data_IF_265877852533
#
_entry.id   IF_265877852533
#
_cell.length_a   1.000
_cell.length_b   1.000
_cell.length_c   1.000
_cell.angle_alpha   90.00
_cell.angle_beta   90.00
_cell.angle_gamma   90.00
#
_symmetry.space_group_name_H-M   'P 1'
#
loop_
_entity.id
_entity.type
_entity.pdbx_description
1 polymer ?
#
# COMPACT_ATOMS: atom_id res chain seq x y z
N UNK A 1 -77.93 -1.47 64.98
CA UNK A 1 -76.80 -1.28 64.66
C UNK A 1 -76.66 -1.31 63.25
N UNK A 2 -76.19 -0.24 62.51
CA UNK A 2 -75.81 0.26 60.99
C UNK A 2 -74.15 -0.17 60.62
N UNK A 3 -73.99 -1.75 60.16
CA UNK A 3 -72.52 -1.85 59.71
C UNK A 3 -72.31 -0.76 58.37
N UNK A 4 -71.20 0.03 58.56
CA UNK A 4 -70.37 1.05 57.82
C UNK A 4 -69.83 0.00 57.07
N UNK A 5 -70.39 0.24 55.82
CA UNK A 5 -69.47 -0.41 54.93
C UNK A 5 -68.48 0.40 54.33
N UNK A 6 -66.90 0.09 54.20
CA UNK A 6 -66.37 1.05 53.87
C UNK A 6 -65.79 0.53 52.28
N UNK A 7 -66.26 1.76 51.89
CA UNK A 7 -65.79 2.04 49.99
C UNK A 7 -64.97 1.69 49.91
N UNK A 8 -64.55 0.27 49.13
CA UNK A 8 -63.11 -0.21 48.52
C UNK A 8 -62.64 0.73 47.44
N UNK A 9 -63.48 1.92 46.64
CA UNK A 9 -63.23 2.58 46.22
C UNK A 9 -61.91 3.62 45.78
N UNK A 10 -61.65 3.98 47.09
CA UNK A 10 -60.18 4.92 47.52
C UNK A 10 -59.09 3.82 47.20
N UNK A 11 -59.14 2.49 47.46
CA UNK A 11 -58.08 1.12 47.21
C UNK A 11 -57.77 1.10 45.83
N UNK A 12 -58.74 0.83 45.14
CA UNK A 12 -58.72 0.88 43.61
C UNK A 12 -57.98 2.05 42.98
N UNK A 13 -58.39 2.98 43.09
CA UNK A 13 -57.78 3.78 42.41
C UNK A 13 -56.29 4.29 42.77
N UNK A 14 -55.80 3.66 43.78
CA UNK A 14 -54.67 4.42 44.59
C UNK A 14 -53.62 2.90 43.55
N UNK A 15 -54.53 1.73 43.53
CA UNK A 15 -53.36 0.64 43.16
C UNK A 15 -53.22 1.11 41.52
N UNK A 16 -54.35 1.95 40.68
CA UNK A 16 -54.37 2.16 39.04
C UNK A 16 -53.45 3.18 39.02
N UNK A 17 -52.96 4.06 39.88
CA UNK A 17 -51.89 5.37 39.95
C UNK A 17 -50.65 4.75 39.98
N UNK A 18 -50.71 3.48 40.93
CA UNK A 18 -49.49 3.02 41.21
C UNK A 18 -48.81 2.32 40.10
N UNK A 19 -49.76 1.32 39.41
CA UNK A 19 -49.75 0.89 38.18
C UNK A 19 -49.04 1.73 37.01
N UNK A 20 -50.07 2.96 36.91
CA UNK A 20 -49.63 4.09 36.27
C UNK A 20 -47.87 4.60 35.96
N UNK A 21 -47.99 4.72 37.31
CA UNK A 21 -46.26 5.26 37.93
C UNK A 21 -45.57 4.14 37.42
N UNK A 22 -45.73 3.20 37.08
CA UNK A 22 -44.54 1.61 37.41
C UNK A 22 -44.41 1.48 36.14
N UNK A 23 -45.61 1.62 34.94
CA UNK A 23 -45.79 1.56 33.54
C UNK A 23 -44.42 2.47 33.02
N UNK A 24 -45.21 4.14 33.18
CA UNK A 24 -43.70 5.18 33.22
C UNK A 24 -43.12 5.23 33.29
N UNK A 25 -42.06 4.71 34.68
CA UNK A 25 -41.13 4.45 34.87
C UNK A 25 -40.36 3.39 33.69
N UNK A 26 -40.95 2.10 33.87
CA UNK A 26 -40.95 0.64 32.96
C UNK A 26 -40.56 1.40 31.41
N UNK A 27 -41.56 2.31 31.14
CA UNK A 27 -41.50 3.14 29.36
C UNK A 27 -40.43 3.69 29.82
N UNK A 28 -39.97 4.73 30.39
CA UNK A 28 -38.85 5.55 30.73
C UNK A 28 -37.07 4.69 30.47
N UNK A 29 -37.58 3.90 31.63
CA UNK A 29 -36.07 2.57 31.53
C UNK A 29 -36.45 2.11 30.15
N UNK A 30 -37.29 1.50 29.46
CA UNK A 30 -37.04 1.27 28.23
C UNK A 30 -36.91 1.75 27.21
N UNK A 31 -37.18 3.38 27.28
CA UNK A 31 -36.83 4.19 26.49
C UNK A 31 -35.02 4.89 26.89
N UNK A 32 -34.49 3.74 27.38
CA UNK A 32 -32.88 3.97 27.31
C UNK A 32 -32.47 4.43 26.13
N UNK A 33 -31.72 5.59 25.79
CA UNK A 33 -31.80 6.39 24.41
C UNK A 33 -30.76 4.92 23.77
N UNK A 34 -30.89 4.59 22.75
CA UNK A 34 -30.07 3.57 22.08
C UNK A 34 -28.77 5.03 21.77
N UNK A 35 -27.86 4.59 22.05
CA UNK A 35 -26.74 5.44 21.73
C UNK A 35 -26.95 5.99 20.45
N UNK A 36 -26.99 7.11 19.52
CA UNK A 36 -26.89 7.44 18.35
C UNK A 36 -25.78 6.70 17.77
N UNK A 37 -26.14 6.30 16.32
CA UNK A 37 -25.15 5.52 15.57
C UNK A 37 -24.37 6.30 15.54
N UNK A 38 -23.18 5.54 15.53
CA UNK A 38 -21.49 6.21 14.83
C UNK A 38 -21.82 6.73 13.72
N UNK A 39 -21.50 8.13 13.55
CA UNK A 39 -21.64 8.57 11.69
C UNK A 39 -20.65 7.92 11.26
N UNK A 40 -19.65 7.22 12.24
CA UNK A 40 -18.02 7.04 11.20
C UNK A 40 -18.04 5.04 11.19
N UNK A 41 -19.82 4.76 11.12
CA UNK A 41 -19.66 2.87 12.27
C UNK A 41 -18.99 2.21 10.40
N UNK A 42 -17.65 1.66 10.73
CA UNK A 42 -17.14 0.77 9.49
C UNK A 42 -15.92 1.97 9.00
N UNK A 43 -15.74 3.12 9.07
CA UNK A 43 -15.13 3.88 8.78
C UNK A 43 -13.73 3.89 9.82
N UNK A 44 -12.32 4.53 8.86
CA UNK A 44 -11.23 4.65 9.39
C UNK A 44 -10.59 5.88 9.07
N UNK A 45 -9.97 6.17 9.91
CA UNK A 45 -9.36 7.59 9.98
C UNK A 45 -8.32 7.88 10.02
N UNK A 46 -7.80 8.08 8.53
CA UNK A 46 -6.59 8.20 7.61
C UNK A 46 -5.90 9.30 7.41
N UNK A 47 -4.73 9.45 6.94
CA UNK A 47 -3.99 10.73 6.54
C UNK A 47 -4.00 10.75 5.07
N UNK A 48 -5.07 11.84 4.54
CA UNK A 48 -4.83 10.78 3.08
C UNK A 48 -3.44 12.04 2.07
N UNK A 49 -3.25 12.39 2.75
CA UNK A 49 -1.81 13.63 2.31
C UNK A 49 -2.17 14.87 2.26
N UNK A 50 -3.57 15.10 2.87
CA UNK A 50 -4.17 16.62 2.02
C UNK A 50 -4.70 17.19 3.71
N UNK A 51 -5.01 15.94 4.73
CA UNK A 51 -5.60 16.20 5.88
C UNK A 51 -5.93 14.95 6.65
N UNK A 52 -6.25 14.84 7.79
CA UNK A 52 -6.85 13.39 8.58
C UNK A 52 -8.62 13.51 7.97
N UNK A 53 -9.17 12.10 7.27
CA UNK A 53 -10.04 11.89 7.17
C UNK A 53 -11.13 11.06 7.33
N UNK A 54 -11.92 10.69 7.35
CA UNK A 54 -12.89 9.12 7.36
C UNK A 54 -12.62 8.49 6.08
N UNK A 55 -12.43 7.14 6.49
CA UNK A 55 -12.65 6.63 4.94
C UNK A 55 -13.42 4.98 4.99
N UNK A 56 -13.83 4.64 4.47
CA UNK A 56 -14.53 3.28 4.09
C UNK A 56 -13.64 2.78 3.43
N UNK A 57 -13.16 1.76 4.30
CA UNK A 57 -11.65 0.57 4.10
C UNK A 57 -12.52 -0.26 2.99
N UNK A 58 -11.42 -0.82 1.51
CA UNK A 58 -11.62 -1.33 0.32
C UNK A 58 -11.68 -2.80 0.70
N UNK A 59 -12.73 -3.31 0.56
CA UNK A 59 -13.06 -4.90 0.82
C UNK A 59 -11.72 -5.94 0.08
N UNK A 60 -11.42 -6.50 0.54
CA UNK A 60 -10.04 -7.79 -0.01
C UNK A 60 -9.02 -7.08 0.21
N UNK A 61 -8.90 -5.85 0.39
CA UNK A 61 -7.19 -5.01 0.63
C UNK A 61 -7.27 -5.17 1.74
N UNK A 62 -5.78 -5.88 1.79
CA UNK A 62 -5.33 -6.54 3.29
C UNK A 62 -4.60 -4.78 3.54
N UNK A 63 -5.11 -5.15 5.58
CA UNK A 63 -4.07 -3.65 5.78
C UNK A 63 -3.04 -3.92 6.32
N UNK A 64 -2.41 -2.58 6.49
CA UNK A 64 -0.91 -2.65 6.91
C UNK A 64 -0.63 -3.34 7.78
N UNK A 65 0.05 -4.28 8.30
CA UNK A 65 0.10 -5.03 9.54
C UNK A 65 1.02 -4.41 10.42
N UNK A 66 1.75 -3.67 9.88
CA UNK A 66 3.83 -2.35 10.67
C UNK A 66 3.23 -1.50 11.59
N UNK A 67 3.06 -1.84 12.78
CA UNK A 67 2.67 -0.53 13.76
C UNK A 67 3.81 0.39 14.44
N UNK A 68 3.50 1.41 14.18
CA UNK A 68 4.28 2.57 14.40
C UNK A 68 5.17 2.41 15.59
N UNK A 69 4.85 1.43 16.53
CA UNK A 69 5.67 0.90 17.79
C UNK A 69 6.99 0.36 17.28
N UNK A 70 6.83 -0.65 16.12
CA UNK A 70 8.32 -1.45 15.72
C UNK A 70 8.65 -0.74 14.86
N UNK A 71 8.61 0.72 14.21
CA UNK A 71 9.77 1.60 13.85
C UNK A 71 10.35 2.34 14.98
N UNK A 72 11.96 1.94 14.79
CA UNK A 72 12.73 3.03 15.61
C UNK A 72 13.50 3.72 13.77
N UNK A 73 13.79 5.18 13.99
CA UNK A 73 15.03 5.64 13.58
C UNK A 73 16.94 5.44 13.81
N UNK A 74 17.20 5.19 13.10
CA UNK A 74 19.22 4.55 13.90
C UNK A 74 19.49 5.63 12.75
N UNK A 75 20.80 6.10 13.05
CA UNK A 75 21.68 7.20 12.15
C UNK A 75 20.79 7.98 10.77
N UNK A 76 19.24 8.11 11.20
CA UNK A 76 18.77 8.65 9.80
C UNK A 76 17.55 7.72 9.19
N UNK A 77 18.15 6.66 9.25
CA UNK A 77 17.48 5.54 8.12
C UNK A 77 15.90 4.48 9.48
N UNK A 78 14.78 4.86 8.91
CA UNK A 78 14.10 3.82 9.40
C UNK A 78 14.91 2.33 9.58
N UNK A 79 14.12 1.46 11.10
CA UNK A 79 14.27 0.20 10.92
C UNK A 79 13.45 -0.27 11.76
N UNK A 80 12.86 -1.05 11.26
CA UNK A 80 11.99 -2.49 11.58
C UNK A 80 12.57 -3.09 12.93
N UNK A 81 11.32 -3.52 13.89
CA UNK A 81 11.74 -3.89 15.54
C UNK A 81 11.04 -4.87 15.45
N UNK A 82 9.57 -4.88 15.04
CA UNK A 82 8.40 -6.09 15.03
C UNK A 82 9.10 -7.66 14.67
N UNK A 83 8.71 -8.40 14.28
CA UNK A 83 8.92 -10.09 14.39
C UNK A 83 8.53 -10.42 13.43
N UNK A 84 7.48 -9.96 12.84
CA UNK A 84 6.52 -10.39 11.53
C UNK A 84 7.48 -10.70 10.39
N UNK A 85 8.39 -9.90 9.98
CA UNK A 85 8.84 -9.12 9.03
C UNK A 85 10.39 -9.07 9.22
N UNK A 86 11.42 -9.63 8.26
CA UNK A 86 12.41 -9.48 8.03
C UNK A 86 12.60 -8.08 6.93
N UNK A 87 14.02 -7.30 7.01
CA UNK A 87 13.74 -5.88 6.31
C UNK A 87 15.00 -5.95 5.36
N UNK A 88 14.93 -5.63 4.30
CA UNK A 88 15.73 -5.88 3.28
C UNK A 88 15.66 -3.79 3.00
N UNK A 89 17.00 -3.30 2.49
CA UNK A 89 17.29 -1.95 2.49
C UNK A 89 17.85 -1.95 1.01
N UNK A 90 16.83 -1.24 0.35
CA UNK A 90 17.46 -1.00 -1.21
C UNK A 90 17.39 0.25 -1.41
N UNK A 91 17.99 0.49 -3.50
CA UNK A 91 17.74 2.03 -3.63
C UNK A 91 17.10 1.88 -5.02
N UNK A 92 16.24 2.82 -5.48
CA UNK A 92 16.11 2.77 -6.84
C UNK A 92 16.95 3.63 -7.67
N UNK A 93 16.74 3.39 -9.21
CA UNK A 93 17.95 4.02 -9.79
C UNK A 93 17.46 4.03 -11.10
N UNK A 94 18.07 5.48 -12.44
CA UNK A 94 17.57 5.27 -13.77
C UNK A 94 18.28 6.24 -13.52
N UNK A 95 18.81 6.24 -15.48
CA UNK A 95 19.37 7.62 -15.97
C UNK A 95 19.58 8.91 -15.23
N UNK A 96 19.28 8.61 -14.22
CA UNK A 96 19.20 10.34 -13.15
C UNK A 96 20.42 9.73 -12.30
N UNK A 97 21.02 8.71 -12.13
CA UNK A 97 22.15 8.24 -11.39
C UNK A 97 23.37 8.04 -12.01
N UNK A 98 22.79 8.69 -13.49
CA UNK A 98 24.70 8.39 -14.19
C UNK A 98 25.29 6.99 -13.71
N UNK A 99 26.48 7.28 -13.58
CA UNK A 99 27.38 6.29 -13.53
C UNK A 99 27.55 5.43 -12.08
N UNK A 100 27.14 4.55 -11.63
CA UNK A 100 27.06 4.48 -10.37
C UNK A 100 28.14 3.05 -9.81
N UNK A 101 28.81 3.17 -8.75
CA UNK A 101 30.46 2.83 -7.82
C UNK A 101 29.07 0.93 -7.29
N UNK A 102 28.50 0.44 -7.75
CA UNK A 102 27.84 -0.23 -7.27
C UNK A 102 28.77 -1.02 -6.28
N UNK A 103 29.90 -1.43 -6.21
CA UNK A 103 30.64 -1.77 -5.04
C UNK A 103 30.86 -1.07 -3.77
N UNK A 104 30.26 0.20 -3.76
CA UNK A 104 30.31 1.21 -2.68
C UNK A 104 28.89 1.26 -2.31
N UNK A 105 27.66 1.20 -3.11
CA UNK A 105 26.56 0.48 -2.88
C UNK A 105 26.35 -0.61 -1.96
N UNK A 106 27.02 -1.61 -2.64
CA UNK A 106 26.80 -3.10 -1.86
C UNK A 106 27.33 -2.79 0.03
N UNK A 107 28.92 -2.26 -0.36
CA UNK A 107 29.47 -2.26 1.16
C UNK A 107 28.98 -1.06 1.85
N UNK A 108 27.93 -0.79 1.64
CA UNK A 108 27.33 0.10 2.15
C UNK A 108 26.24 0.16 3.00
N UNK A 109 25.80 -1.72 3.15
CA UNK A 109 24.52 -2.32 3.50
C UNK A 109 23.11 -2.28 2.66
N UNK A 110 23.55 -1.88 1.52
CA UNK A 110 22.30 -1.88 -0.06
C UNK A 110 22.24 -3.28 -0.23
N UNK A 111 20.99 -3.51 -0.13
CA UNK A 111 20.78 -5.54 0.02
C UNK A 111 20.20 -5.80 -1.78
N UNK A 112 19.26 -4.64 -2.27
CA UNK A 112 18.74 -4.62 -3.37
C UNK A 112 18.75 -3.07 -4.37
N UNK A 113 18.54 -3.62 -5.62
CA UNK A 113 18.60 -2.74 -6.22
C UNK A 113 16.49 -2.97 -7.21
N UNK A 114 16.31 -1.16 -7.39
CA UNK A 114 14.42 -1.45 -8.43
C UNK A 114 15.51 -0.13 -9.55
N UNK A 115 15.92 -1.25 -10.36
CA UNK A 115 16.17 -0.74 -11.60
C UNK A 115 15.44 -0.25 -13.24
N UNK A 116 15.30 1.05 -13.14
CA UNK A 116 14.70 1.35 -14.48
C UNK A 116 14.85 0.59 -15.50
N UNK A 117 13.84 -0.33 -16.26
CA UNK A 117 14.26 -0.68 -17.51
C UNK A 117 14.11 0.27 -18.50
N UNK A 118 13.38 1.24 -18.24
CA UNK A 118 12.49 1.79 -19.80
C UNK A 118 11.83 2.54 -19.41
N UNK A 119 10.93 3.25 -19.96
CA UNK A 119 9.57 4.42 -20.18
C UNK A 119 9.09 4.23 -21.60
N UNK A 120 7.45 4.93 -21.40
CA UNK A 120 6.98 5.93 -22.69
C UNK A 120 6.98 6.90 -22.18
N UNK A 121 7.91 7.50 -23.56
CA UNK A 121 7.03 9.03 -23.76
C UNK A 121 5.84 9.74 -23.53
N UNK A 122 5.84 10.62 -22.64
CA UNK A 122 4.57 11.67 -21.97
C UNK A 122 4.21 12.32 -23.42
N UNK A 123 4.47 12.64 -24.14
CA UNK A 123 3.75 13.27 -25.47
C UNK A 123 3.47 12.17 -26.78
N UNK A 124 4.16 11.17 -27.45
CA UNK A 124 4.16 10.64 -28.55
C UNK A 124 4.11 9.18 -27.85
N UNK A 125 4.33 8.96 -26.80
CA UNK A 125 3.91 7.30 -26.28
C UNK A 125 4.89 6.42 -27.05
N UNK A 126 6.63 6.58 -27.37
CA UNK A 126 7.27 5.98 -27.71
C UNK A 126 7.81 5.09 -26.56
N UNK A 127 8.31 3.78 -26.67
CA UNK A 127 9.17 3.34 -25.99
C UNK A 127 10.66 3.29 -26.16
N UNK A 128 11.06 3.09 -24.56
CA UNK A 128 12.40 3.97 -24.44
C UNK A 128 12.98 2.50 -23.70
N UNK A 129 14.27 2.22 -23.65
CA UNK A 129 14.85 1.76 -23.23
C UNK A 129 15.95 2.69 -22.23
N UNK A 130 15.85 2.41 -20.54
CA UNK A 130 16.85 3.66 -20.24
C UNK A 130 18.11 3.19 -20.68
N UNK A 131 19.25 4.33 -20.56
CA UNK A 131 20.07 4.34 -20.94
C UNK A 131 21.66 3.55 -20.19
N UNK A 132 21.34 3.67 -18.81
CA UNK A 132 21.75 3.25 -18.32
C UNK A 132 21.38 1.10 -17.46
N UNK A 133 20.29 1.12 -17.88
CA UNK A 133 19.88 -0.22 -17.75
C UNK A 133 20.61 -1.62 -17.78
N UNK A 134 21.53 -1.46 -18.52
CA UNK A 134 22.09 -2.78 -18.64
C UNK A 134 23.25 -2.81 -18.15
N UNK A 135 24.03 -1.38 -18.18
CA UNK A 135 25.45 -1.10 -16.68
C UNK A 135 24.68 -1.42 -15.19
N UNK A 136 24.03 -1.13 -15.02
CA UNK A 136 23.17 -0.90 -13.46
C UNK A 136 22.71 -2.67 -13.59
N UNK A 137 21.95 -2.82 -14.17
CA UNK A 137 21.19 -4.41 -13.80
C UNK A 137 23.45 -5.37 -13.66
N UNK A 138 23.74 -5.24 -15.04
CA UNK A 138 25.12 -5.63 -14.63
C UNK A 138 26.57 -5.40 -13.42
N UNK A 139 26.05 -4.38 -13.38
CA UNK A 139 27.07 -3.60 -12.24
C UNK A 139 26.40 -3.90 -10.52
N UNK A 140 24.96 -4.08 -10.39
CA UNK A 140 24.22 -4.50 -9.58
C UNK A 140 24.73 -6.26 -8.99
N UNK A 141 24.14 -6.74 -10.22
CA UNK A 141 23.99 -8.30 -9.89
C UNK A 141 25.62 -9.07 -10.08
N UNK A 142 27.09 -8.04 -10.14
CA UNK A 142 28.21 -8.30 -10.12
C UNK A 142 28.50 -8.35 -8.69
N UNK A 143 28.11 -7.49 -7.61
CA UNK A 143 28.12 -7.05 -6.53
C UNK A 143 27.13 -7.56 -5.70
N UNK A 144 26.22 -8.72 -5.94
CA UNK A 144 25.45 -9.27 -5.18
C UNK A 144 24.50 -8.84 -4.80
N UNK A 145 23.82 -7.59 -5.39
CA UNK A 145 22.57 -7.13 -5.39
C UNK A 145 21.32 -8.20 -5.84
N UNK A 146 20.02 -8.09 -5.09
CA UNK A 146 18.72 -8.59 -5.89
C UNK A 146 18.59 -7.89 -6.79
N UNK A 147 17.90 -8.00 -7.59
CA UNK A 147 17.65 -7.20 -8.79
C UNK A 147 16.00 -7.37 -9.03
N UNK A 148 15.21 -6.15 -9.18
CA UNK A 148 14.02 -6.22 -9.67
C UNK A 148 14.17 -4.69 -10.43
N UNK A 149 13.12 -4.21 -11.48
CA UNK A 149 12.87 -3.61 -12.67
C UNK A 149 12.08 -2.67 -12.34
N UNK A 150 11.24 -1.80 -13.09
CA UNK A 150 10.24 -0.93 -12.92
C UNK A 150 10.34 -0.19 -14.20
N UNK A 151 9.17 -0.21 -15.18
CA UNK A 151 9.18 0.40 -16.48
C UNK A 151 7.90 1.50 -15.96
N UNK A 152 8.33 2.77 -15.99
CA UNK A 152 7.59 4.12 -16.38
C UNK A 152 6.63 4.22 -17.28
N UNK A 153 5.54 3.80 -16.91
CA UNK A 153 3.86 3.88 -17.88
C UNK A 153 3.95 5.44 -17.90
N UNK A 154 3.61 5.56 -19.45
CA UNK A 154 2.17 6.64 -19.99
C UNK A 154 1.41 5.91 -20.50
N UNK A 155 0.97 4.68 -20.33
CA UNK A 155 0.10 4.31 -21.08
C UNK A 155 -1.56 4.89 -21.00
N UNK A 156 -2.35 4.92 -22.15
CA UNK A 156 -3.54 5.44 -22.18
C UNK A 156 -4.74 4.80 -22.78
N UNK A 157 -4.14 3.37 -22.87
CA UNK A 157 -5.10 2.37 -23.47
C UNK A 157 -4.26 1.29 -22.79
N UNK A 158 -5.26 -0.01 -22.36
CA UNK A 158 -4.80 -1.00 -21.83
C UNK A 158 -3.49 -2.27 -23.08
N UNK A 159 -3.80 -1.65 -23.89
CA UNK A 159 -2.57 -2.58 -25.12
C UNK A 159 -1.77 -1.70 -24.85
N UNK A 160 -1.52 -0.57 -24.57
CA UNK A 160 -0.36 -0.10 -24.58
C UNK A 160 0.37 -0.48 -22.98
N UNK A 161 -0.72 -0.50 -22.17
CA UNK A 161 0.18 -0.85 -20.81
C UNK A 161 0.67 -2.54 -21.37
N UNK A 162 -0.05 -3.53 -21.75
CA UNK A 162 0.26 -5.17 -22.32
C UNK A 162 1.53 -4.63 -23.06
N UNK A 163 1.87 -3.59 -24.09
CA UNK A 163 2.98 -3.71 -25.03
C UNK A 163 3.77 -3.17 -24.08
N UNK A 164 3.80 -2.49 -23.01
CA UNK A 164 4.85 -1.98 -21.97
C UNK A 164 5.28 -3.22 -21.26
N UNK A 165 4.29 -4.32 -21.10
CA UNK A 165 4.79 -5.80 -20.25
C UNK A 165 5.58 -6.20 -21.23
N UNK A 166 5.49 -6.40 -22.63
CA UNK A 166 5.94 -7.23 -23.27
C UNK A 166 7.48 -6.72 -24.08
N UNK A 167 7.53 -5.57 -23.86
CA UNK A 167 8.83 -4.45 -24.01
C UNK A 167 9.84 -4.74 -22.61
N UNK A 168 9.47 -5.43 -21.87
CA UNK A 168 9.90 -5.15 -20.45
C UNK A 168 10.34 -7.04 -20.69
N UNK A 169 9.60 -7.86 -21.03
CA UNK A 169 9.75 -8.91 -20.85
C UNK A 169 11.03 -9.67 -22.33
N UNK A 170 10.59 -8.49 -23.33
CA UNK A 170 11.93 -8.95 -24.21
C UNK A 170 13.18 -8.38 -23.63
N UNK A 171 13.20 -7.50 -22.70
CA UNK A 171 14.76 -7.16 -22.57
C UNK A 171 15.05 -7.98 -20.86
N UNK A 172 14.47 -8.70 -20.34
CA UNK A 172 14.70 -9.37 -19.50
C UNK A 172 14.95 -10.68 -19.57
N UNK A 173 15.43 -11.35 -20.74
CA UNK A 173 15.89 -13.04 -21.87
C UNK A 173 17.12 -13.58 -20.87
N UNK A 174 18.09 -12.40 -20.55
CA UNK A 174 19.14 -12.65 -20.36
C UNK A 174 19.26 -12.25 -19.03
N UNK A 175 18.58 -12.34 -18.25
CA UNK A 175 18.81 -11.79 -16.66
C UNK A 175 17.94 -11.95 -15.77
N UNK A 176 18.57 -12.44 -14.39
CA UNK A 176 18.04 -12.98 -13.53
C UNK A 176 17.45 -11.90 -12.33
N UNK A 177 15.80 -12.06 -12.61
CA UNK A 177 15.38 -11.54 -11.69
C UNK A 177 14.73 -11.76 -10.53
N UNK A 178 15.32 -11.41 -9.09
CA UNK A 178 14.82 -11.42 -7.59
C UNK A 178 13.46 -11.19 -7.52
N UNK A 179 13.48 -10.16 -7.67
CA UNK A 179 11.67 -9.40 -6.74
C UNK A 179 11.06 -8.69 -8.01
N UNK A 180 9.82 -8.34 -7.40
CA UNK A 180 9.05 -7.83 -8.68
C UNK A 180 9.27 -6.98 -9.67
N UNK A 181 8.74 -7.77 -11.19
CA UNK A 181 8.90 -6.14 -11.82
C UNK A 181 7.42 -5.52 -11.69
N UNK A 182 7.96 -3.97 -11.81
CA UNK A 182 7.13 -2.66 -11.61
C UNK A 182 6.45 -2.10 -12.43
N UNK A 183 5.09 -2.13 -12.57
CA UNK A 183 4.31 -0.89 -13.34
C UNK A 183 4.81 0.16 -12.58
N UNK A 184 4.78 1.31 -13.06
CA UNK A 184 5.52 2.42 -12.32
C UNK A 184 4.39 3.81 -13.15
N UNK A 185 3.44 4.11 -12.51
CA UNK A 185 2.68 5.56 -13.27
C UNK A 185 2.51 6.21 -12.53
N UNK A 186 3.44 7.52 -13.01
CA UNK A 186 2.96 9.04 -12.21
C UNK A 186 2.21 10.00 -13.03
N UNK A 187 1.59 10.72 -12.31
CA UNK A 187 0.94 12.01 -13.11
C UNK A 187 2.62 13.00 -13.31
N UNK A 188 2.79 13.33 -14.54
CA UNK A 188 3.40 14.45 -15.15
C UNK A 188 3.42 15.98 -14.49
N UNK A 189 4.10 16.15 -13.96
CA UNK A 189 4.06 17.92 -13.42
C UNK A 189 4.32 18.27 -13.97
N UNK A 190 3.64 19.95 -14.38
CA UNK A 190 4.98 21.26 -15.04
C UNK A 190 4.55 20.93 -16.21
N UNK A 191 4.06 20.01 -16.87
CA UNK A 191 4.19 19.64 -18.72
C UNK A 191 3.17 18.96 -19.06
N UNK A 192 2.62 18.86 -20.03
CA UNK A 192 0.96 18.41 -20.74
C UNK A 192 1.57 17.46 -20.66
N UNK A 193 1.28 16.03 -20.44
CA UNK A 193 1.06 14.88 -20.99
C UNK A 193 -0.19 13.99 -21.61
N UNK A 194 -0.18 13.08 -22.03
CA UNK A 194 -0.83 12.05 -22.66
C UNK A 194 -1.87 11.60 -22.21
N UNK A 195 -1.14 11.40 -20.54
CA UNK A 195 -2.33 10.50 -19.45
C UNK A 195 -3.06 11.98 -18.86
N UNK A 196 -2.75 13.42 -19.18
CA UNK A 196 -3.46 14.24 -18.53
C UNK A 196 -5.08 13.93 -18.61
N UNK A 197 -5.92 13.99 -17.54
CA UNK A 197 -7.17 13.13 -17.36
C UNK A 197 -7.67 11.70 -17.59
N UNK A 198 -7.25 11.06 -17.43
CA UNK A 198 -7.22 9.43 -17.37
C UNK A 198 -7.62 9.61 -15.97
N UNK A 199 -8.73 8.73 -15.90
CA UNK A 199 -9.78 8.28 -15.01
C UNK A 199 -9.30 6.76 -14.52
N UNK A 200 -9.62 7.05 -12.76
CA UNK A 200 -8.86 6.08 -12.17
C UNK A 200 -9.55 4.24 -12.45
N UNK A 201 -10.94 4.26 -13.20
CA UNK A 201 -11.23 2.92 -13.83
C UNK A 201 -10.18 2.95 -15.00
N UNK A 202 -9.48 3.42 -15.55
CA UNK A 202 -8.64 3.03 -17.04
C UNK A 202 -6.89 2.86 -16.86
N UNK A 203 -7.20 3.62 -15.61
CA UNK A 203 -5.59 3.35 -14.90
C UNK A 203 -5.86 1.87 -14.20
N UNK A 204 -6.25 1.85 -13.30
CA UNK A 204 -6.67 0.77 -12.70
C UNK A 204 -6.52 -0.80 -14.10
N UNK A 205 -7.34 -0.72 -14.69
CA UNK A 205 -7.16 -1.38 -15.79
C UNK A 205 -6.06 -1.73 -16.96
N UNK A 206 -4.82 -0.40 -16.90
CA UNK A 206 -3.58 -0.67 -17.28
C UNK A 206 -2.80 -1.13 -16.02
N UNK A 207 -2.89 -0.77 -15.27
CA UNK A 207 -2.13 -1.46 -14.01
C UNK A 207 -2.24 -3.05 -13.95
N UNK A 208 -3.12 -3.36 -13.91
CA UNK A 208 -3.63 -4.65 -14.27
C UNK A 208 -3.26 -5.68 -15.53
N UNK A 209 -3.34 -4.98 -16.17
CA UNK A 209 -3.48 -5.52 -17.56
C UNK A 209 -1.66 -6.00 -17.63
N UNK A 210 -0.85 -4.84 -17.27
CA UNK A 210 0.80 -4.91 -17.26
C UNK A 210 1.01 -6.48 -16.25
N UNK A 211 0.69 -6.34 -15.24
CA UNK A 211 0.85 -6.96 -14.04
C UNK A 211 0.75 -8.25 -14.45
N UNK A 212 -1.05 -8.28 -14.76
CA UNK A 212 -0.83 -10.37 -15.82
C UNK A 212 -0.29 -10.49 -16.29
N UNK A 213 0.29 -9.43 -17.41
CA UNK A 213 1.40 -9.98 -18.31
C UNK A 213 2.38 -10.32 -17.89
N UNK A 214 2.51 -9.63 -16.91
CA UNK A 214 3.97 -9.90 -15.76
C UNK A 214 4.16 -11.13 -15.66
N UNK A 215 3.01 -11.81 -14.80
CA UNK A 215 2.59 -12.78 -14.62
C UNK A 215 2.59 -14.18 -14.90
N UNK A 216 1.85 -14.17 -16.29
CA UNK A 216 1.74 -14.64 -17.52
C UNK A 216 3.12 -15.55 -17.68
N UNK A 217 4.11 -14.20 -17.47
CA UNK A 217 5.75 -14.96 -18.09
C UNK A 217 6.20 -15.52 -16.77
N UNK A 218 5.87 -15.84 -15.64
CA UNK A 218 6.25 -16.55 -14.50
C UNK A 218 6.96 -15.49 -13.46
N UNK A 219 6.92 -14.08 -13.77
CA UNK A 219 7.23 -13.26 -12.76
C UNK A 219 6.34 -12.66 -11.72
N UNK A 220 6.95 -12.05 -10.75
CA UNK A 220 6.41 -11.38 -9.78
C UNK A 220 5.62 -9.81 -9.96
N UNK A 221 4.61 -9.29 -9.85
CA UNK A 221 4.46 -7.89 -10.82
C UNK A 221 3.78 -7.21 -9.32
N UNK A 222 4.60 -5.91 -9.24
CA UNK A 222 4.35 -4.81 -8.36
C UNK A 222 3.63 -3.45 -8.91
N UNK A 223 3.09 -3.16 -8.11
CA UNK A 223 2.42 -1.63 -8.54
C UNK A 223 3.18 -0.58 -7.51
N UNK A 224 3.54 0.78 -8.21
CA UNK A 224 4.12 1.74 -7.30
C UNK A 224 3.17 2.33 -7.39
N UNK A 225 3.11 3.53 -6.57
CA UNK A 225 2.47 4.82 -6.44
C UNK A 225 2.51 5.67 -5.33
N UNK A 226 2.44 6.98 -5.27
CA UNK A 226 2.73 7.47 -3.79
C UNK A 226 0.87 7.44 -3.05
N UNK A 227 1.13 8.16 -2.06
CA UNK A 227 -0.29 8.19 -1.18
C UNK A 227 -1.72 8.71 -1.50
N UNK A 228 -1.53 9.89 -2.51
CA UNK A 228 -2.57 10.46 -3.32
C UNK A 228 -3.08 9.12 -4.66
N UNK A 229 -2.09 8.54 -4.94
CA UNK A 229 -2.55 7.96 -6.26
C UNK A 229 -3.42 6.39 -5.56
N UNK A 230 -2.61 5.76 -4.29
CA UNK A 230 -3.19 4.91 -3.59
C UNK A 230 -4.40 4.75 -3.08
N UNK A 231 -4.89 6.19 -3.08
CA UNK A 231 -5.91 6.50 -2.16
C UNK A 231 -7.05 6.70 -3.22
N UNK A 232 -6.65 7.31 -4.48
CA UNK A 232 -7.90 8.16 -5.60
C UNK A 232 -7.22 7.84 -6.64
N UNK A 233 -5.99 7.37 -7.23
CA UNK A 233 -5.78 6.93 -8.43
C UNK A 233 -5.83 5.16 -9.06
N UNK A 234 -5.66 4.65 -7.56
CA UNK A 234 -6.47 2.99 -8.56
C UNK A 234 -7.44 2.63 -7.70
N UNK A 235 -7.83 1.81 -8.02
CA UNK A 235 -8.93 0.57 -7.13
C UNK A 235 -8.29 -0.30 -6.76
N UNK A 236 -7.61 -0.42 -5.42
CA UNK A 236 -6.91 -1.61 -4.85
C UNK A 236 -7.47 -2.50 -4.87
N UNK A 237 -8.81 -2.39 -4.59
CA UNK A 237 -9.79 -3.83 -4.75
C UNK A 237 -9.67 -4.74 -5.82
N UNK A 238 -9.53 -3.95 -7.03
CA UNK A 238 -8.82 -4.72 -8.26
C UNK A 238 -7.88 -5.57 -8.62
N UNK A 239 -6.68 -5.08 -7.37
CA UNK A 239 -5.48 -5.05 -7.38
C UNK A 239 -4.44 -6.24 -6.88
N UNK A 240 -5.49 -6.21 -5.83
CA UNK A 240 -5.30 -7.52 -4.65
C UNK A 240 -4.37 -8.84 -4.75
N UNK A 241 -4.32 -9.01 -6.21
CA UNK A 241 -3.29 -10.40 -6.63
C UNK A 241 -1.80 -9.88 -7.03
N UNK A 242 -1.75 -8.26 -6.78
CA UNK A 242 -0.25 -7.59 -7.06
C UNK A 242 0.51 -7.36 -6.07
N UNK A 243 1.32 -7.31 -5.64
CA UNK A 243 2.13 -6.37 -4.70
C UNK A 243 2.06 -5.09 -4.50
N UNK A 244 2.51 -4.14 -3.69
CA UNK A 244 2.85 -2.90 -3.45
C UNK A 244 3.75 -2.41 -2.99
N UNK A 245 4.12 -0.68 -4.19
CA UNK A 245 5.52 -0.33 -3.62
C UNK A 245 4.49 0.96 -2.97
N UNK A 246 4.88 1.89 -2.41
CA UNK A 246 4.47 2.95 -1.82
C UNK A 246 5.79 3.98 -1.44
N UNK A 247 5.87 4.73 -2.38
CA UNK A 247 6.44 6.71 -2.07
C UNK A 247 6.10 7.14 -1.21
N UNK A 248 5.98 7.38 -0.19
CA UNK A 248 6.26 7.94 0.90
C UNK A 248 7.00 8.18 2.24
N UNK A 249 7.75 9.61 1.66
CA UNK A 249 9.20 9.75 2.50
C UNK A 249 8.27 10.04 4.32
N UNK A 250 9.08 9.40 4.58
CA UNK A 250 9.07 9.29 6.21
C UNK A 250 10.05 8.47 6.97
N UNK A 251 9.54 8.19 8.45
CA UNK A 251 10.19 7.23 9.44
C UNK A 251 8.83 6.21 10.05
N UNK A 252 8.03 6.22 9.25
CA UNK A 252 7.08 5.06 9.41
C UNK A 252 6.08 5.22 8.01
N UNK A 253 5.88 3.77 7.53
CA UNK A 253 4.48 3.30 6.56
C UNK A 253 3.43 3.96 6.41
N UNK A 254 2.88 5.02 7.02
CA UNK A 254 1.54 6.06 6.97
C UNK A 254 1.10 5.30 6.02
N UNK A 255 0.52 4.48 5.49
CA UNK A 255 -0.95 4.24 4.52
C UNK A 255 -1.49 3.25 5.28
N UNK A 256 -2.44 2.90 5.17
CA UNK A 256 -3.66 2.46 5.40
C UNK A 256 -3.57 0.63 5.32
N UNK A 257 -3.02 0.97 3.72
CA UNK A 257 -3.16 -1.17 2.77
C UNK A 257 -1.30 -1.18 3.15
N UNK A 258 -1.52 -2.55 3.10
CA UNK A 258 -0.29 -3.33 3.01
C UNK A 258 -0.20 -2.84 1.48
N UNK A 259 1.73 -2.63 2.02
CA UNK A 259 2.81 -2.89 1.04
C UNK A 259 3.85 -3.16 1.20
N UNK A 260 4.73 -4.23 0.19
CA UNK A 260 6.04 -5.31 0.24
C UNK A 260 6.72 -4.26 0.57
N UNK A 261 6.84 -2.79 -0.42
CA UNK A 261 7.92 -1.82 -0.48
C UNK A 261 7.43 -0.69 -0.13
N UNK A 262 8.41 0.35 0.57
CA UNK A 262 8.19 1.04 0.89
C UNK A 262 9.08 2.38 0.79
N UNK A 263 9.22 3.15 -0.32
CA UNK A 263 10.91 4.06 -0.13
C UNK A 263 10.35 5.22 0.55
N UNK A 264 10.95 5.46 1.52
CA UNK A 264 11.05 5.67 2.34
C UNK A 264 11.97 7.54 2.43
N UNK A 265 12.63 7.57 1.27
CA UNK A 265 13.48 8.78 1.39
C UNK A 265 13.88 9.20 -0.51
N UNK A 266 13.44 10.23 -1.26
CA UNK A 266 14.04 11.12 -2.21
C UNK A 266 15.10 11.82 -2.16
N UNK A 267 15.99 11.38 -1.22
CA UNK A 267 17.36 12.14 -0.71
C UNK A 267 18.16 11.87 0.08
N UNK A 268 18.30 10.85 0.19
CA UNK A 268 19.22 10.19 0.73
C UNK A 268 20.91 10.35 0.25
N UNK A 269 21.79 10.35 0.89
CA UNK A 269 23.35 10.15 0.37
C UNK A 269 23.71 8.69 0.15
N UNK A 270 24.05 8.34 -0.69
CA UNK A 270 24.50 6.64 -0.73
C UNK A 270 25.56 6.41 -1.28
N UNK A 271 26.87 5.81 -0.89
CA UNK A 271 27.95 5.97 -0.91
C UNK A 271 28.20 4.78 -2.77
N UNK A 272 28.93 5.39 -3.55
CA UNK A 272 28.83 5.05 -4.84
C UNK A 272 27.89 5.30 -5.78
N UNK A 273 27.33 6.59 -5.39
CA UNK A 273 25.97 7.18 -5.88
C UNK A 273 26.07 8.50 -6.22
N UNK A 274 26.29 9.23 -7.41
CA UNK A 274 26.30 10.72 -7.21
C UNK A 274 25.29 11.82 -6.86
N UNK A 275 24.66 12.56 -5.87
CA UNK A 275 23.35 13.26 -6.12
C UNK A 275 22.21 12.39 -4.75
N UNK A 276 21.42 13.03 -4.59
CA UNK A 276 20.09 12.48 -4.00
C UNK A 276 19.91 10.98 -4.81
N UNK A 277 19.23 10.10 -3.92
CA UNK A 277 19.15 8.64 -4.28
C UNK A 277 17.64 8.41 -3.73
N UNK A 278 16.57 7.78 -3.98
CA UNK A 278 15.39 7.08 -3.26
C UNK A 278 16.24 6.36 -2.83
N UNK A 279 15.60 5.80 -1.06
CA UNK A 279 15.72 4.72 -0.44
C UNK A 279 14.40 3.95 -0.11
N UNK A 280 14.60 2.58 -0.10
CA UNK A 280 13.59 1.80 -0.07
C UNK A 280 13.80 0.68 0.93
N UNK A 281 12.48 0.31 1.74
CA UNK A 281 12.30 -0.84 2.49
C UNK A 281 11.66 -2.16 2.13
N UNK A 282 11.93 -2.92 1.89
CA UNK A 282 11.25 -3.92 1.94
C UNK A 282 10.91 -5.06 3.38
N UNK A 283 9.79 -5.64 3.38
CA UNK A 283 9.07 -6.28 4.56
C UNK A 283 9.14 -7.78 3.87
N UNK A 284 9.86 -8.23 4.36
CA UNK A 284 9.83 -9.83 3.86
C UNK A 284 9.28 -10.69 4.84
N UNK A 285 7.70 -11.20 4.80
CA UNK A 285 7.15 -11.91 5.73
C UNK A 285 8.31 -13.49 6.20
N UNK A 286 8.76 -13.49 7.60
CA UNK A 286 9.33 -14.41 8.75
C UNK A 286 8.02 -15.70 8.25
N UNK A 287 8.76 -16.99 7.32
CA UNK A 287 7.99 -17.86 7.67
C UNK A 287 7.50 -18.25 8.83
N UNK A 288 6.13 -18.56 9.54
CA UNK A 288 5.98 -19.10 10.10
C UNK A 288 6.15 -20.66 10.76
N UNK A 289 6.83 -21.16 11.13
CA UNK A 289 6.91 -22.53 11.66
C UNK A 289 5.89 -23.52 11.11
N UNK A 290 5.67 -24.28 10.15
CA UNK A 290 4.38 -25.36 10.24
C UNK A 290 4.41 -25.64 11.47
N UNK A 291 3.33 -26.23 12.10
CA UNK A 291 2.94 -26.50 13.67
C UNK A 291 2.75 -28.48 13.10
N UNK A 292 4.22 -28.93 14.08
CA UNK A 292 5.09 -30.52 13.51
C UNK A 292 3.54 -30.93 13.87
N UNK A 293 3.66 -32.09 13.07
CA UNK A 293 2.19 -33.03 13.21
C UNK A 293 1.97 -33.58 14.59
N UNK A 294 1.51 -33.37 15.44
CA UNK A 294 1.21 -33.96 16.48
C UNK A 294 1.08 -35.67 16.26
N UNK A 295 2.19 -36.22 16.80
CA UNK A 295 2.25 -37.56 17.00
C UNK A 295 0.65 -38.18 17.23
N UNK A 296 -0.02 -38.55 16.82
CA UNK A 296 -1.10 -39.36 16.92
C UNK A 296 -1.18 -40.15 18.06
N UNK A 297 -1.92 -40.77 19.21
CA UNK A 297 -1.34 -41.26 19.85
C UNK A 297 -1.66 -43.03 19.89
#
# INVERSE_FOLDING_TARGET
MRTRQKSKVPLLIVSILLLAAVIVVVVGLLKQEQPEPDPHEGQVYINDGFGMVWMTPLEGVDVNPVQRGEMRVVNGHPQYTGADFETLYGVDVSEHQWGIDWAQVAASGVDFAMIRLGYRGYTEGGLFEDPYFRTNMEGAAANGLKLGVYMFSQAITVEEAVAEAEFVLERLEDYNIDLPIVYDWEKMEGVAARTDGMDEALLTQCAKAFCQRIQEAGYEACIYFNRNLGYYGFDLSQLTEHSFWIALPGTFPDFYYQCEIWQYSFNAEVPGIEGPTDMNMMFVPVATPEPSPTAAP
#
